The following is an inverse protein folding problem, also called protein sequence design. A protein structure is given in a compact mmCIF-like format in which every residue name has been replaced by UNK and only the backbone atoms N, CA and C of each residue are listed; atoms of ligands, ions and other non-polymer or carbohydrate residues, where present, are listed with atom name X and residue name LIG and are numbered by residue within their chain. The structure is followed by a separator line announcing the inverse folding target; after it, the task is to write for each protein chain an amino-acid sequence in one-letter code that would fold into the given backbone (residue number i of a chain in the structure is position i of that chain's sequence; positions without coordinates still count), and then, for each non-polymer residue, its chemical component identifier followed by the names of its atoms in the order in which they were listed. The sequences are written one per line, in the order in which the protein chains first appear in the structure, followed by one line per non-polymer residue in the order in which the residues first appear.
data_IF_454427908130
#
_entry.id   IF_454427908130
#
_cell.length_a   1.000
_cell.length_b   1.000
_cell.length_c   1.000
_cell.angle_alpha   90.00
_cell.angle_beta   90.00
_cell.angle_gamma   90.00
#
_symmetry.space_group_name_H-M   'P 1'
#
loop_
_entity.id
_entity.type
_entity.pdbx_description
1 polymer ?
#
# COMPACT_ATOMS: atom_id res chain seq x y z
N UNK A 1 116.91 19.17 -74.27
CA UNK A 1 115.71 18.68 -75.85
C UNK A 1 114.34 18.86 -75.16
N UNK A 2 113.68 19.50 -75.78
CA UNK A 2 111.87 19.47 -75.16
C UNK A 2 111.49 18.19 -75.51
N UNK A 3 110.27 17.77 -74.68
CA UNK A 3 109.10 17.09 -75.40
C UNK A 3 107.95 17.65 -73.92
N UNK A 4 106.75 18.25 -75.06
CA UNK A 4 105.54 18.22 -73.98
C UNK A 4 105.21 17.19 -74.40
N UNK A 5 103.99 16.62 -73.10
CA UNK A 5 102.65 15.61 -73.43
C UNK A 5 101.51 16.27 -72.57
N UNK A 6 100.56 15.86 -73.01
CA UNK A 6 99.36 16.54 -72.61
C UNK A 6 98.29 16.10 -71.30
N UNK A 7 97.31 17.04 -70.64
CA UNK A 7 96.94 16.80 -69.67
C UNK A 7 95.68 16.17 -68.94
N UNK A 8 96.13 15.32 -67.82
CA UNK A 8 94.91 14.33 -67.10
C UNK A 8 93.68 15.11 -66.44
N UNK A 9 92.35 14.91 -67.40
CA UNK A 9 91.16 15.31 -66.95
C UNK A 9 90.49 14.73 -65.59
N UNK A 10 90.36 15.64 -64.69
CA UNK A 10 88.98 15.98 -63.75
C UNK A 10 88.71 14.21 -63.66
N UNK A 11 88.60 14.02 -62.09
CA UNK A 11 88.02 13.62 -61.38
C UNK A 11 87.54 14.15 -60.06
N UNK A 12 86.86 15.30 -59.65
CA UNK A 12 86.86 15.47 -58.66
C UNK A 12 85.21 14.61 -58.29
N UNK A 13 85.37 13.51 -57.20
CA UNK A 13 84.24 13.00 -56.67
C UNK A 13 83.59 13.90 -55.75
N UNK A 14 82.61 14.02 -56.11
CA UNK A 14 81.55 15.01 -55.29
C UNK A 14 80.80 14.52 -54.37
N UNK A 15 81.82 14.31 -53.36
CA UNK A 15 81.49 14.51 -51.46
C UNK A 15 80.88 15.55 -51.36
N UNK A 16 79.49 15.43 -51.68
CA UNK A 16 78.44 16.65 -51.57
C UNK A 16 77.28 15.85 -50.30
N UNK A 17 77.86 16.52 -48.99
CA UNK A 17 76.74 16.68 -47.98
C UNK A 17 75.89 15.74 -47.42
N UNK A 18 76.57 14.49 -46.82
CA UNK A 18 75.75 13.84 -45.72
C UNK A 18 75.57 14.47 -44.23
N UNK A 19 76.55 15.38 -44.10
CA UNK A 19 76.00 15.78 -42.89
C UNK A 19 75.38 17.33 -42.05
N UNK A 20 74.66 17.58 -43.60
CA UNK A 20 73.17 18.61 -43.56
C UNK A 20 72.03 17.87 -43.29
N UNK A 21 72.05 16.64 -43.60
CA UNK A 21 70.65 16.22 -43.92
C UNK A 21 70.46 15.63 -42.27
N UNK A 22 72.17 14.84 -41.42
CA UNK A 22 71.81 14.83 -40.12
C UNK A 22 71.03 16.00 -39.24
N UNK A 23 71.91 17.12 -39.63
CA UNK A 23 71.13 18.70 -38.77
C UNK A 23 69.82 18.47 -38.38
N UNK A 24 69.49 18.91 -39.92
CA UNK A 24 67.73 18.29 -40.27
C UNK A 24 67.28 17.44 -40.18
N UNK A 25 67.55 16.40 -39.54
CA UNK A 25 66.94 15.24 -39.21
C UNK A 25 66.61 15.06 -37.43
N UNK A 26 67.82 15.49 -36.91
CA UNK A 26 67.80 16.18 -36.09
C UNK A 26 67.28 16.87 -35.37
N UNK A 27 67.40 17.97 -35.85
CA UNK A 27 66.09 19.29 -35.78
C UNK A 27 64.57 19.01 -35.16
N UNK A 28 64.09 18.10 -36.56
CA UNK A 28 62.72 17.76 -36.56
C UNK A 28 62.52 16.91 -35.33
N UNK A 29 63.44 15.60 -35.40
CA UNK A 29 63.28 15.11 -33.92
C UNK A 29 63.29 16.12 -32.43
N UNK A 30 64.09 17.17 -32.50
CA UNK A 30 63.80 17.64 -31.05
C UNK A 30 62.88 18.15 -30.99
N UNK A 31 61.84 19.00 -31.87
CA UNK A 31 60.63 19.32 -32.25
C UNK A 31 59.71 18.62 -31.85
N UNK A 32 59.57 17.02 -31.92
CA UNK A 32 58.58 15.86 -32.24
C UNK A 32 58.57 15.54 -30.60
N UNK A 33 60.18 15.62 -29.96
CA UNK A 33 60.29 15.26 -28.52
C UNK A 33 59.50 16.32 -27.60
N UNK A 34 59.60 18.13 -28.14
CA UNK A 34 59.08 18.48 -27.26
C UNK A 34 57.60 18.56 -27.78
N UNK A 35 56.90 18.43 -28.86
CA UNK A 35 55.65 18.50 -28.94
C UNK A 35 54.87 16.95 -28.06
N UNK A 36 55.60 15.77 -27.72
CA UNK A 36 55.49 15.08 -26.81
C UNK A 36 55.17 15.64 -25.37
N UNK A 37 56.67 16.03 -25.29
CA UNK A 37 56.32 16.30 -23.78
C UNK A 37 55.06 17.52 -23.53
N UNK A 38 54.85 18.26 -24.31
CA UNK A 38 53.67 19.31 -24.03
C UNK A 38 52.26 18.61 -24.16
N UNK A 39 52.03 17.50 -25.09
CA UNK A 39 50.98 16.02 -24.89
C UNK A 39 51.12 15.39 -23.63
N UNK A 40 51.86 15.11 -23.31
CA UNK A 40 51.88 14.56 -21.79
C UNK A 40 51.61 15.23 -21.21
N UNK A 41 52.00 16.49 -20.63
CA UNK A 41 51.58 17.72 -19.59
C UNK A 41 50.26 17.74 -19.52
N UNK A 42 49.73 18.21 -21.39
CA UNK A 42 48.39 18.12 -21.38
C UNK A 42 47.14 17.30 -20.61
N UNK A 43 48.10 15.89 -21.17
CA UNK A 43 47.00 14.80 -20.70
C UNK A 43 47.01 14.83 -19.34
N UNK A 44 48.34 15.34 -18.14
CA UNK A 44 48.48 15.14 -16.64
C UNK A 44 47.66 16.06 -16.35
N UNK A 45 47.17 17.29 -17.13
CA UNK A 45 46.48 18.12 -16.56
C UNK A 45 44.90 17.75 -16.55
N UNK A 46 44.97 17.39 -17.80
CA UNK A 46 43.14 16.81 -18.10
C UNK A 46 42.76 15.89 -16.82
N UNK A 47 43.43 15.08 -16.73
CA UNK A 47 43.63 13.92 -15.67
C UNK A 47 43.24 14.36 -14.36
N UNK A 48 44.35 15.16 -13.89
CA UNK A 48 44.22 16.08 -12.84
C UNK A 48 42.64 16.62 -12.54
N UNK A 49 42.10 17.17 -13.42
CA UNK A 49 40.79 17.93 -13.91
C UNK A 49 40.10 16.68 -13.44
N UNK A 50 39.58 15.96 -14.28
CA UNK A 50 39.18 14.63 -13.96
C UNK A 50 38.60 14.26 -12.77
N UNK A 51 39.72 13.71 -11.77
CA UNK A 51 39.66 13.69 -10.68
C UNK A 51 39.56 14.68 -9.63
N UNK A 52 39.63 16.11 -10.02
CA UNK A 52 39.03 16.98 -8.97
C UNK A 52 37.27 17.19 -9.05
N UNK A 53 36.91 17.09 -10.55
CA UNK A 53 35.55 16.79 -10.71
C UNK A 53 35.05 15.29 -9.91
N UNK A 54 35.70 14.31 -9.96
CA UNK A 54 35.16 13.05 -9.55
C UNK A 54 34.83 13.29 -8.11
N UNK A 55 36.14 13.69 -7.19
CA UNK A 55 35.99 14.45 -6.27
C UNK A 55 35.25 15.39 -5.58
N UNK A 56 34.20 16.20 -6.14
CA UNK A 56 33.51 17.24 -6.21
C UNK A 56 32.49 16.36 -6.15
N UNK A 57 32.16 15.04 -7.60
CA UNK A 57 30.84 14.33 -7.43
C UNK A 57 30.60 14.05 -6.01
N UNK A 58 31.67 13.35 -5.75
CA UNK A 58 31.60 12.39 -4.28
C UNK A 58 31.15 13.15 -3.49
N UNK A 59 31.85 14.31 -3.11
CA UNK A 59 31.64 15.18 -1.72
C UNK A 59 30.12 15.74 -1.76
N UNK A 60 29.53 16.00 -2.93
CA UNK A 60 28.50 16.45 -3.25
C UNK A 60 26.89 15.34 -3.09
N UNK A 61 27.56 14.05 -3.22
CA UNK A 61 26.07 12.89 -3.28
C UNK A 61 26.63 12.37 -1.98
N UNK A 62 28.08 12.71 -0.55
CA UNK A 62 27.44 12.95 0.25
C UNK A 62 26.73 13.41 0.74
N UNK A 63 27.65 15.01 0.92
CA UNK A 63 26.21 16.26 1.34
C UNK A 63 24.64 15.65 0.88
N UNK A 64 24.33 15.26 -0.08
CA UNK A 64 22.73 14.97 -0.50
C UNK A 64 22.38 14.12 0.64
N UNK A 65 23.21 12.48 0.54
CA UNK A 65 23.15 11.41 1.30
C UNK A 65 22.53 12.12 3.31
N UNK A 66 23.54 13.09 3.37
CA UNK A 66 23.24 13.14 4.37
C UNK A 66 22.70 14.33 5.00
N UNK A 67 21.80 15.73 4.14
CA UNK A 67 20.48 16.23 3.89
C UNK A 67 19.60 15.48 4.03
N UNK A 68 19.51 14.65 2.85
CA UNK A 68 18.50 13.68 2.51
C UNK A 68 17.81 12.80 4.23
N UNK A 69 19.36 12.22 4.59
CA UNK A 69 18.90 11.72 6.28
C UNK A 69 18.65 13.20 7.20
N UNK A 70 18.95 13.72 7.48
CA UNK A 70 18.64 15.30 8.38
C UNK A 70 16.99 15.53 8.05
N UNK A 71 16.61 15.68 6.71
CA UNK A 71 15.46 16.01 6.29
C UNK A 71 14.42 15.30 6.55
N UNK A 72 14.90 13.67 6.51
CA UNK A 72 13.59 13.06 6.98
C UNK A 72 13.86 12.77 9.13
N UNK A 73 14.47 14.06 9.70
CA UNK A 73 14.16 13.96 11.26
C UNK A 73 13.42 14.70 11.68
N UNK A 74 13.42 16.27 11.01
CA UNK A 74 12.59 17.16 12.15
C UNK A 74 11.69 18.00 11.56
N UNK A 75 10.69 17.68 10.28
CA UNK A 75 9.49 17.65 10.26
C UNK A 75 8.72 17.40 10.89
N UNK A 76 8.04 17.91 12.38
CA UNK A 76 7.04 17.42 12.99
C UNK A 76 6.15 17.42 12.31
N UNK A 77 6.04 16.53 11.24
CA UNK A 77 4.62 16.42 10.36
C UNK A 77 3.71 16.53 11.38
N UNK A 78 2.63 17.30 10.64
CA UNK A 78 1.41 17.95 11.14
C UNK A 78 0.71 16.39 11.47
N UNK A 79 0.39 15.39 12.39
CA UNK A 79 -0.11 14.58 12.60
C UNK A 79 -1.67 14.31 12.73
N UNK A 80 -2.24 13.91 11.83
CA UNK A 80 -3.64 13.99 11.47
C UNK A 80 -4.30 13.57 12.71
N UNK A 81 -4.60 14.29 13.86
CA UNK A 81 -5.26 13.92 15.05
C UNK A 81 -6.66 13.03 14.25
N UNK A 82 -7.15 12.26 15.67
CA UNK A 82 -7.98 11.46 15.19
C UNK A 82 -9.33 12.01 15.68
N UNK A 83 -10.10 12.03 14.73
CA UNK A 83 -11.98 12.34 14.58
C UNK A 83 -12.46 11.79 16.22
N UNK A 84 -13.26 13.46 16.78
CA UNK A 84 -14.32 12.71 17.64
C UNK A 84 -15.22 10.76 16.95
N UNK A 85 -15.78 10.16 18.66
CA UNK A 85 -16.32 8.93 18.24
C UNK A 85 -15.63 7.58 17.98
N UNK A 86 -16.33 6.77 17.25
CA UNK A 86 -15.49 5.77 16.73
C UNK A 86 -16.26 5.09 15.27
N UNK A 87 -14.96 4.79 14.58
CA UNK A 87 -15.04 4.44 13.23
C UNK A 87 -16.51 3.44 13.05
N UNK A 88 -17.34 3.61 12.08
CA UNK A 88 -18.30 2.70 12.07
C UNK A 88 -19.42 3.25 12.51
N UNK A 89 -19.74 4.11 13.55
CA UNK A 89 -21.05 4.35 14.09
C UNK A 89 -21.59 5.70 14.22
N UNK A 90 -21.98 5.79 12.63
CA UNK A 90 -22.89 6.97 11.78
C UNK A 90 -23.92 7.25 13.03
N UNK A 91 -24.55 6.76 13.63
CA UNK A 91 -25.72 7.07 14.38
C UNK A 91 -25.37 7.44 16.35
N UNK A 92 -24.46 7.34 16.88
CA UNK A 92 -23.96 7.69 17.72
C UNK A 92 -22.55 8.61 17.87
N UNK A 93 -22.85 9.79 16.73
CA UNK A 93 -21.50 10.73 16.51
C UNK A 93 -19.91 9.99 16.03
N UNK A 94 -20.09 8.55 15.86
CA UNK A 94 -19.17 8.27 14.91
C UNK A 94 -18.84 9.10 13.66
N UNK A 95 -17.76 7.78 12.90
CA UNK A 95 -17.49 8.74 11.45
C UNK A 95 -17.13 8.00 10.66
N UNK A 96 -16.93 7.75 8.99
CA UNK A 96 -16.64 7.20 7.84
C UNK A 96 -15.36 6.96 8.33
N UNK A 97 -14.41 5.58 8.34
CA UNK A 97 -12.87 5.57 8.30
C UNK A 97 -12.28 6.43 6.92
N UNK A 98 -13.04 5.87 5.72
CA UNK A 98 -12.34 6.32 4.43
C UNK A 98 -12.83 8.23 4.28
N UNK A 99 -13.38 8.41 4.92
CA UNK A 99 -13.87 9.77 4.82
C UNK A 99 -12.33 10.70 5.72
N UNK A 100 -13.12 10.26 6.89
CA UNK A 100 -11.86 10.66 8.11
C UNK A 100 -10.19 10.66 7.19
N UNK A 101 -9.95 9.87 6.24
CA UNK A 101 -8.62 9.57 5.64
C UNK A 101 -8.64 10.51 4.62
N UNK A 102 -9.08 11.60 4.36
CA UNK A 102 -9.64 11.93 2.91
C UNK A 102 -9.57 11.03 1.82
N UNK A 103 -10.13 9.99 1.78
CA UNK A 103 -10.26 8.87 1.20
C UNK A 103 -11.59 8.41 0.21
N UNK A 104 -12.64 9.44 0.25
CA UNK A 104 -14.03 9.47 -0.30
C UNK A 104 -13.76 8.91 -1.80
N UNK A 105 -13.03 9.78 -2.31
CA UNK A 105 -13.19 9.20 -3.83
C UNK A 105 -12.08 8.45 -4.20
N UNK A 106 -11.07 7.85 -3.49
CA UNK A 106 -10.37 6.88 -4.01
C UNK A 106 -10.27 5.40 -3.03
N UNK A 107 -11.79 4.81 -3.29
CA UNK A 107 -12.03 3.71 -2.71
C UNK A 107 -11.39 2.49 -2.71
N UNK A 108 -10.73 2.27 -4.46
CA UNK A 108 -9.43 1.51 -4.77
C UNK A 108 -8.33 1.57 -4.14
N UNK A 109 -8.19 2.52 -3.57
CA UNK A 109 -6.37 2.95 -2.56
C UNK A 109 -6.99 3.11 -1.24
N UNK A 110 -7.97 3.17 -0.72
CA UNK A 110 -8.22 2.50 0.48
C UNK A 110 -8.71 0.85 0.85
N UNK A 111 -9.12 0.32 -0.15
CA UNK A 111 -9.34 -1.12 -0.36
C UNK A 111 -7.53 -1.72 -0.11
N UNK A 112 -6.94 -1.46 -0.82
CA UNK A 112 -5.54 -2.27 -0.59
C UNK A 112 -5.20 -1.65 0.32
N UNK A 113 -5.08 -0.83 0.70
CA UNK A 113 -4.34 -0.71 2.57
C UNK A 113 -4.62 -1.47 3.28
N UNK A 114 -6.38 -1.38 3.15
CA UNK A 114 -7.11 -2.31 3.99
C UNK A 114 -6.78 -3.65 4.15
N UNK A 115 -6.72 -4.24 2.39
CA UNK A 115 -5.81 -5.69 2.20
C UNK A 115 -4.32 -5.87 2.57
N UNK A 116 -3.67 -4.94 2.33
CA UNK A 116 -2.13 -5.06 3.43
C UNK A 116 -2.28 -4.72 4.84
N UNK A 117 -2.84 -3.76 5.43
CA UNK A 117 -3.23 -4.24 6.69
C UNK A 117 -3.87 -5.64 7.38
N UNK A 118 -4.59 -6.36 6.60
CA UNK A 118 -5.42 -7.70 6.79
C UNK A 118 -4.18 -8.54 6.76
N UNK A 119 -3.70 -8.34 5.84
CA UNK A 119 -2.57 -9.34 5.15
C UNK A 119 -1.11 -9.85 6.71
N UNK A 120 -1.06 -8.12 6.83
CA UNK A 120 0.12 -8.03 7.87
C UNK A 120 -0.45 -8.51 9.21
N UNK A 121 -1.79 -8.24 9.24
CA UNK A 121 -2.43 -8.78 11.00
C UNK A 121 -2.04 -10.29 10.71
N UNK A 122 -2.67 -11.01 9.65
CA UNK A 122 -2.58 -12.72 9.80
C UNK A 122 -1.00 -13.32 9.92
N UNK A 123 -0.56 -12.26 9.05
CA UNK A 123 0.95 -13.07 9.29
C UNK A 123 1.67 -12.89 10.61
N UNK A 124 1.13 -11.55 11.68
CA UNK A 124 1.58 -11.47 13.13
C UNK A 124 0.60 -12.48 14.02
N UNK A 125 -0.02 -12.91 13.50
CA UNK A 125 -1.12 -13.57 14.47
C UNK A 125 -2.28 -13.45 14.83
N UNK A 126 -2.33 -12.22 14.14
CA UNK A 126 -3.96 -11.92 14.82
C UNK A 126 -5.34 -12.35 13.96
N UNK A 127 -5.79 -13.18 15.01
CA UNK A 127 -7.21 -13.93 14.17
C UNK A 127 -8.17 -12.84 14.53
N UNK A 128 -8.89 -13.30 13.49
CA UNK A 128 -10.28 -13.27 13.63
C UNK A 128 -10.99 -13.49 14.71
N UNK A 129 -11.69 -12.53 15.10
CA UNK A 129 -12.86 -12.74 17.05
C UNK A 129 -12.06 -12.33 17.78
N UNK A 130 -10.65 -12.28 18.08
CA UNK A 130 -10.34 -11.63 19.31
C UNK A 130 -10.72 -10.36 19.79
N UNK A 131 -10.51 -10.29 20.65
CA UNK A 131 -10.68 -8.95 21.09
C UNK A 131 -9.45 -7.81 21.11
N UNK A 132 -9.69 -6.94 20.78
CA UNK A 132 -8.49 -5.85 20.43
C UNK A 132 -8.15 -5.57 21.77
N UNK A 133 -8.42 -5.66 22.76
CA UNK A 133 -8.23 -5.66 24.44
C UNK A 133 -7.02 -6.62 25.12
N UNK A 134 -7.36 -7.85 24.31
CA UNK A 134 -6.56 -8.61 24.69
C UNK A 134 -5.39 -8.97 23.55
N UNK A 135 -5.32 -8.36 22.70
CA UNK A 135 -4.27 -8.09 21.47
C UNK A 135 -2.90 -7.62 22.46
N UNK A 136 -1.71 -8.29 22.50
CA UNK A 136 -0.54 -7.71 22.85
C UNK A 136 0.03 -6.28 21.92
N UNK A 137 0.28 -4.92 22.97
CA UNK A 137 0.65 -4.25 22.36
C UNK A 137 1.77 -3.85 20.79
N UNK A 138 2.64 -5.50 21.46
CA UNK A 138 4.35 -5.72 20.42
C UNK A 138 4.04 -6.23 19.36
N UNK A 139 2.65 -7.15 19.07
CA UNK A 139 1.69 -7.70 17.82
C UNK A 139 1.13 -6.51 17.02
N UNK A 140 0.56 -5.67 17.89
CA UNK A 140 -0.10 -4.08 16.77
C UNK A 140 0.99 -3.46 16.62
N UNK A 141 2.29 -2.86 17.29
CA UNK A 141 3.23 -2.29 16.73
C UNK A 141 3.75 -3.20 15.53
N UNK A 142 4.31 -4.44 15.81
CA UNK A 142 4.70 -5.27 14.40
C UNK A 142 4.06 -4.78 12.74
N UNK A 143 2.53 -4.95 13.31
CA UNK A 143 1.49 -4.95 12.13
C UNK A 143 1.48 -3.34 11.70
N UNK A 144 1.64 -2.27 12.23
CA UNK A 144 1.65 -0.89 12.41
C UNK A 144 3.13 -0.65 11.49
N UNK A 145 3.97 -1.12 11.92
CA UNK A 145 5.21 -0.96 11.11
C UNK A 145 5.74 -1.61 9.86
N UNK A 146 5.01 -2.91 9.88
CA UNK A 146 4.77 -3.90 8.40
C UNK A 146 3.87 -2.83 7.41
N UNK A 147 2.71 -2.36 7.92
CA UNK A 147 1.49 -1.79 7.20
C UNK A 147 2.13 -0.28 6.84
N UNK A 148 3.24 0.65 7.46
CA UNK A 148 3.91 1.60 7.46
C UNK A 148 5.14 1.13 5.78
N UNK A 149 5.70 0.61 6.26
CA UNK A 149 6.80 -0.06 4.92
C UNK A 149 5.92 -0.25 3.49
N UNK A 150 4.76 -0.81 3.75
CA UNK A 150 3.86 -0.82 2.64
C UNK A 150 3.15 0.53 1.92
N UNK A 151 2.71 1.19 2.65
CA UNK A 151 2.20 2.48 2.37
C UNK A 151 2.60 3.39 3.67
N UNK A 152 3.63 3.85 3.15
CA UNK A 152 3.97 5.14 3.93
C UNK A 152 3.29 6.44 4.84
N UNK A 153 1.96 6.40 3.53
CA UNK A 153 1.00 7.56 4.40
C UNK A 153 0.35 7.67 5.15
N UNK A 154 0.55 6.17 6.13
CA UNK A 154 -0.35 5.63 7.30
C UNK A 154 0.55 6.18 7.83
N UNK A 155 2.12 6.47 7.78
CA UNK A 155 2.49 7.35 9.01
C UNK A 155 2.28 8.31 9.28
N UNK A 156 1.24 9.52 8.21
CA UNK A 156 0.81 11.02 8.83
C UNK A 156 -0.22 11.09 10.16
N UNK A 157 -0.76 9.92 10.31
CA UNK A 157 -2.33 9.76 11.06
C UNK A 157 -0.97 9.43 12.72
N UNK A 158 -1.94 10.29 13.52
CA UNK A 158 -1.54 9.96 14.73
C UNK A 158 -1.50 8.70 15.70
N UNK A 159 -0.66 8.40 16.08
CA UNK A 159 -0.93 7.08 17.03
C UNK A 159 -1.15 5.93 16.20
N UNK A 160 -1.05 6.00 15.09
CA UNK A 160 -1.58 4.87 13.74
C UNK A 160 -3.18 4.41 14.54
N UNK A 161 -3.91 5.84 14.42
CA UNK A 161 -5.05 5.32 14.68
C UNK A 161 -5.94 4.95 13.68
N UNK A 162 -5.59 5.20 12.20
CA UNK A 162 -6.57 4.78 10.75
C UNK A 162 -5.88 3.41 10.89
N UNK A 163 -4.53 2.85 10.94
CA UNK A 163 -4.46 1.04 11.27
C UNK A 163 -5.08 0.43 12.18
N UNK A 164 -5.06 0.92 13.46
CA UNK A 164 -5.60 0.23 14.48
C UNK A 164 -7.43 0.16 14.25
N UNK A 165 -7.95 1.46 13.59
CA UNK A 165 -9.58 1.55 13.13
C UNK A 165 -9.26 0.50 11.85
N UNK A 166 -8.44 0.12 11.25
CA UNK A 166 -8.56 -1.06 10.18
C UNK A 166 -8.70 -2.08 10.43
N UNK A 167 -7.37 -2.53 11.41
CA UNK A 167 -7.54 -3.68 12.47
C UNK A 167 -8.59 -4.19 13.39
N UNK A 168 -9.62 -3.30 13.76
CA UNK A 168 -10.50 -3.21 14.44
C UNK A 168 -11.81 -4.00 13.50
N UNK A 169 -12.09 -3.27 12.13
CA UNK A 169 -13.13 -3.43 11.34
C UNK A 169 -12.54 -5.04 11.10
N UNK A 170 -11.70 -5.51 10.51
CA UNK A 170 -10.88 -6.99 9.99
C UNK A 170 -11.54 -7.79 10.97
N UNK A 171 -11.31 -7.75 12.38
CA UNK A 171 -11.96 -8.19 13.84
C UNK A 171 -12.95 -8.68 13.92
N UNK A 172 -13.77 -7.53 13.94
CA UNK A 172 -15.10 -7.30 14.03
C UNK A 172 -16.03 -7.84 12.73
N UNK A 173 -15.29 -7.57 10.99
CA UNK A 173 -16.74 -8.68 10.32
C UNK A 173 -16.30 -9.59 10.27
N UNK A 174 -14.91 -10.72 10.46
CA UNK A 174 -14.75 -12.23 10.37
C UNK A 174 -15.62 -12.16 11.58
N UNK A 175 -15.92 -12.19 12.46
CA UNK A 175 -16.52 -12.72 13.85
C UNK A 175 -18.07 -12.78 13.32
N UNK A 176 -18.70 -11.62 12.69
CA UNK A 176 -19.80 -11.45 11.94
C UNK A 176 -20.07 -12.51 10.94
N UNK A 177 -19.04 -12.76 10.19
CA UNK A 177 -18.96 -13.58 8.67
C UNK A 177 -19.38 -14.54 9.47
N UNK A 178 -18.30 -15.23 11.17
CA UNK A 178 -17.97 -16.76 11.68
C UNK A 178 -20.10 -17.31 11.97
N UNK A 179 -20.78 -16.05 12.55
CA UNK A 179 -21.93 -15.58 13.00
C UNK A 179 -22.95 -16.34 12.20
N UNK A 180 -23.14 -15.02 11.02
CA UNK A 180 -24.23 -15.03 10.37
C UNK A 180 -24.59 -16.48 9.62
N UNK A 181 -24.13 -17.70 9.20
CA UNK A 181 -24.72 -18.66 8.71
C UNK A 181 -25.34 -19.30 10.18
N UNK A 182 -25.03 -19.22 11.46
CA UNK A 182 -25.61 -19.86 12.27
C UNK A 182 -26.63 -19.05 12.18
N UNK A 183 -26.97 -17.65 12.67
CA UNK A 183 -27.98 -16.91 12.43
C UNK A 183 -29.18 -17.08 11.50
N UNK A 184 -28.58 -17.19 10.15
CA UNK A 184 -29.25 -17.57 9.00
C UNK A 184 -30.29 -19.02 9.35
N UNK A 185 -29.75 -20.22 9.63
CA UNK A 185 -29.95 -21.26 9.72
C UNK A 185 -31.58 -20.95 10.84
N UNK A 186 -30.70 -20.44 12.30
CA UNK A 186 -31.86 -20.33 13.60
C UNK A 186 -33.11 -19.38 12.69
N UNK A 187 -33.08 -18.42 11.64
CA UNK A 187 -34.21 -17.69 11.56
C UNK A 187 -34.95 -18.42 10.25
N UNK A 188 -34.21 -19.27 9.70
CA UNK A 188 -34.83 -20.48 8.55
C UNK A 188 -35.81 -21.39 9.32
N UNK A 189 -35.11 -22.40 10.49
CA UNK A 189 -35.87 -22.90 11.16
C UNK A 189 -37.17 -22.44 12.22
N UNK A 190 -36.63 -20.92 12.76
CA UNK A 190 -37.95 -20.50 13.33
C UNK A 190 -39.07 -19.79 12.15
N UNK A 191 -38.93 -19.26 11.15
CA UNK A 191 -39.62 -19.30 9.96
C UNK A 191 -40.22 -20.38 9.26
N UNK A 192 -39.96 -21.98 9.57
CA UNK A 192 -40.54 -23.22 8.78
C UNK A 192 -41.26 -23.59 10.15
N UNK A 193 -40.59 -23.34 11.75
CA UNK A 193 -41.92 -23.58 12.59
C UNK A 193 -42.86 -22.77 12.28
N UNK A 194 -43.02 -20.90 12.36
CA UNK A 194 -44.18 -20.49 12.53
C UNK A 194 -45.30 -20.88 10.87
N UNK A 195 -44.72 -20.95 9.63
CA UNK A 195 -45.59 -21.49 8.68
C UNK A 195 -45.94 -23.20 9.27
N UNK A 196 -45.06 -24.02 9.87
CA UNK A 196 -46.06 -25.31 10.26
C UNK A 196 -46.98 -25.09 11.56
N UNK A 197 -47.06 -24.77 12.81
CA UNK A 197 -48.15 -23.53 13.14
C UNK A 197 -49.11 -22.60 13.03
N UNK A 198 -49.04 -22.12 11.78
CA UNK A 198 -50.14 -21.42 10.80
C UNK A 198 -51.02 -22.25 10.42
N UNK A 199 -50.02 -23.71 9.61
CA UNK A 199 -50.92 -24.69 8.44
C UNK A 199 -51.58 -25.62 9.58
N UNK A 200 -51.33 -25.72 11.01
CA UNK A 200 -51.85 -26.57 11.74
C UNK A 200 -53.38 -25.73 12.24
N UNK A 201 -52.92 -24.85 12.85
CA UNK A 201 -54.01 -23.96 13.02
C UNK A 201 -55.35 -24.13 12.13
N UNK A 202 -54.79 -23.32 10.76
CA UNK A 202 -55.65 -23.42 9.49
C UNK A 202 -56.68 -24.95 9.22
N UNK A 203 -56.01 -25.79 9.50
CA UNK A 203 -56.50 -27.48 9.61
C UNK A 203 -57.88 -27.74 10.25
N UNK A 204 -57.12 -27.17 11.79
CA UNK A 204 -57.76 -27.53 13.05
C UNK A 204 -59.48 -26.85 12.94
N UNK A 205 -58.90 -25.56 12.46
CA UNK A 205 -60.27 -24.48 11.86
C UNK A 205 -61.33 -25.07 11.05
N UNK A 206 -60.34 -25.86 10.49
CA UNK A 206 -61.87 -26.78 9.35
C UNK A 206 -62.21 -27.55 9.74
N UNK A 207 -61.52 -28.75 10.71
CA UNK A 207 -62.36 -29.78 11.36
C UNK A 207 -63.43 -29.21 12.39
N UNK A 208 -63.24 -28.61 12.97
CA UNK A 208 -64.37 -27.88 13.70
C UNK A 208 -65.75 -27.12 13.11
N UNK A 209 -65.47 -27.00 11.50
CA UNK A 209 -66.88 -26.57 10.86
C UNK A 209 -67.66 -28.06 10.34
N UNK A 210 -67.39 -29.33 10.48
CA UNK A 210 -68.05 -30.17 9.95
C UNK A 210 -68.92 -31.15 11.09
N UNK A 211 -68.23 -30.78 12.41
CA UNK A 211 -68.96 -31.82 13.60
C UNK A 211 -69.64 -30.37 14.64
N UNK A 212 -70.01 -29.32 14.27
CA UNK A 212 -70.14 -28.04 15.21
C UNK A 212 -72.05 -27.89 15.03
N UNK A 213 -72.89 -28.72 14.86
CA UNK A 213 -73.86 -27.84 15.26
C UNK A 213 -74.44 -27.41 16.45
N UNK A 214 -74.97 -26.57 16.45
CA UNK A 214 -75.67 -25.43 16.74
C UNK A 214 -75.84 -25.45 18.50
N UNK A 215 -74.87 -25.07 19.19
CA UNK A 215 -75.54 -25.10 20.81
C UNK A 215 -74.48 -24.14 21.58
N UNK A 216 -75.05 -23.38 22.69
CA UNK A 216 -74.68 -22.68 23.78
C UNK A 216 -73.75 -21.24 23.72
N UNK A 217 -74.28 -20.65 24.15
CA UNK A 217 -74.17 -19.13 24.63
C UNK A 217 -73.51 -19.38 26.06
N UNK A 218 -72.18 -19.12 26.43
CA UNK A 218 -71.49 -19.07 27.66
C UNK A 218 -70.49 -18.35 27.58
N UNK A 219 -70.46 -17.04 28.06
CA UNK A 219 -70.02 -16.23 28.84
C UNK A 219 -69.41 -16.52 29.85
N UNK A 220 -68.08 -16.98 30.40
CA UNK A 220 -67.51 -17.41 31.50
C UNK A 220 -65.58 -17.22 30.91
N UNK A 221 -64.85 -16.14 31.66
CA UNK A 221 -64.98 -15.74 33.27
C UNK A 221 -63.58 -15.94 33.81
N UNK A 222 -62.53 -15.59 33.58
CA UNK A 222 -61.63 -16.55 34.13
C UNK A 222 -60.33 -15.33 33.57
N UNK A 223 -59.48 -14.84 34.37
CA UNK A 223 -59.40 -14.68 35.46
C UNK A 223 -58.46 -15.81 35.89
N UNK A 224 -57.32 -16.15 35.05
CA UNK A 224 -55.98 -16.91 36.14
C UNK A 224 -55.05 -16.07 35.77
N UNK A 225 -54.08 -15.71 36.69
CA UNK A 225 -52.97 -15.05 37.04
C UNK A 225 -51.95 -16.42 36.65
N UNK A 226 -50.65 -15.45 36.68
CA UNK A 226 -48.91 -16.05 36.52
C UNK A 226 -48.72 -17.42 35.58
N UNK A 227 -47.68 -16.93 35.06
CA UNK A 227 -46.52 -17.36 35.28
C UNK A 227 -45.56 -16.44 34.48
N UNK A 228 -44.54 -15.45 35.14
CA UNK A 228 -43.75 -14.89 34.75
C UNK A 228 -42.44 -15.87 34.51
N UNK A 229 -41.48 -16.39 33.29
CA UNK A 229 -40.42 -16.67 33.14
C UNK A 229 -40.04 -15.83 31.86
N UNK A 230 -39.81 -14.51 32.11
CA UNK A 230 -39.09 -13.81 31.77
C UNK A 230 -37.46 -14.45 31.69
N UNK A 231 -37.31 -15.05 30.63
CA UNK A 231 -35.56 -15.69 30.54
C UNK A 231 -35.43 -14.43 29.45
N UNK A 232 -34.86 -12.99 29.87
CA UNK A 232 -34.15 -12.26 29.00
C UNK A 232 -33.13 -12.10 28.10
N UNK A 233 -33.84 -12.72 26.95
CA UNK A 233 -32.41 -12.67 25.56
C UNK A 233 -32.67 -11.28 25.10
N UNK A 234 -31.70 -10.26 26.50
CA UNK A 234 -31.08 -9.09 25.74
C UNK A 234 -31.39 -8.36 24.18
N UNK A 235 -32.01 -8.02 24.17
CA UNK A 235 -32.00 -7.40 22.93
C UNK A 235 -30.37 -7.14 22.31
N UNK A 236 -30.77 -7.55 21.31
CA UNK A 236 -29.93 -7.57 20.37
C UNK A 236 -30.51 -6.79 18.88
N UNK A 237 -31.29 -5.86 19.08
CA UNK A 237 -32.17 -5.22 18.11
C UNK A 237 -30.62 -4.41 16.99
N UNK A 238 -30.59 -5.07 16.46
CA UNK A 238 -29.86 -4.84 15.07
C UNK A 238 -31.54 -4.97 13.96
N UNK A 239 -31.82 -3.65 14.00
CA UNK A 239 -32.50 -3.39 12.93
C UNK A 239 -31.82 -2.46 11.80
N UNK A 240 -31.57 -3.69 11.18
CA UNK A 240 -31.02 -3.05 9.50
C UNK A 240 -31.71 -4.16 8.58
N UNK A 241 -33.07 -3.40 8.47
CA UNK A 241 -33.77 -3.49 7.46
C UNK A 241 -32.57 -2.78 6.07
N UNK A 242 -31.95 -3.20 5.70
CA UNK A 242 -31.00 -2.57 4.58
C UNK A 242 -32.46 -3.37 3.31
N UNK A 243 -33.11 -2.52 2.68
CA UNK A 243 -33.64 -2.52 1.46
C UNK A 243 -32.61 -2.06 0.64
N UNK A 244 -32.22 -3.37 -0.54
CA UNK A 244 -31.44 -3.36 -1.33
C UNK A 244 -32.23 -3.09 -2.35
N UNK A 245 -32.65 -1.62 -2.97
CA UNK A 245 -33.01 -0.83 -3.93
C UNK A 245 -31.64 -0.51 -4.63
N UNK A 246 -31.33 -1.30 -5.40
CA UNK A 246 -30.13 -1.18 -6.90
C UNK A 246 -30.44 -2.07 -7.98
N UNK A 247 -31.41 -2.07 -8.72
CA UNK A 247 -31.88 -2.42 -10.23
C UNK A 247 -32.19 -1.40 -11.02
N UNK A 248 -31.17 -0.67 -10.92
CA UNK A 248 -30.58 0.48 -12.13
C UNK A 248 -29.40 -0.27 -13.12
N UNK A 249 -30.21 -0.43 -14.61
CA UNK A 249 -29.54 -0.20 -15.69
C UNK A 249 -28.48 -0.13 -15.60
N UNK A 250 -28.19 -1.03 -16.90
CA UNK A 250 -27.18 -1.03 -17.87
C UNK A 250 -27.50 -1.46 -18.98
N UNK A 251 -27.97 -0.65 -19.98
CA UNK A 251 -28.31 -1.26 -21.36
C UNK A 251 -26.93 -1.22 -22.14
N UNK A 252 -27.25 -2.63 -22.66
CA UNK A 252 -26.37 -2.52 -24.19
C UNK A 252 -26.88 -2.93 -25.38
N UNK A 253 -27.34 -1.71 -25.49
CA UNK A 253 -28.16 -1.74 -26.79
C UNK A 253 -27.30 -1.49 -28.28
N UNK A 254 -27.57 -2.65 -29.14
CA UNK A 254 -26.89 -3.14 -30.12
C UNK A 254 -26.29 -1.75 -31.33
N UNK A 255 -25.49 -2.02 -31.82
CA UNK A 255 -24.98 -1.36 -33.02
C UNK A 255 -23.60 -2.20 -33.43
#
# INVERSE_FOLDING_TARGET
MAYREAPSAFQRRKHVDNALDLVKFNSKKITLKDQMVEKEKQMAEMQALLLSMQAQLTKTQKKLKLEKKKQKVDTPAMLIPKPAGQAGRLKEGGYRLQSAMGLEDDGAKYNEMLGAVRVAAIQHGIQPGDTMLSMHEETLAKVFKAARLKYPELAKYKHDWATRDMVKQYVKNKRYSAIKPERERRRAEKAAKAEEASQTLASAALVGLVNGGASGAGRVGGDDDEDDEDNGDEDDEDDEEEEDDDDDDDDDDEN
#
